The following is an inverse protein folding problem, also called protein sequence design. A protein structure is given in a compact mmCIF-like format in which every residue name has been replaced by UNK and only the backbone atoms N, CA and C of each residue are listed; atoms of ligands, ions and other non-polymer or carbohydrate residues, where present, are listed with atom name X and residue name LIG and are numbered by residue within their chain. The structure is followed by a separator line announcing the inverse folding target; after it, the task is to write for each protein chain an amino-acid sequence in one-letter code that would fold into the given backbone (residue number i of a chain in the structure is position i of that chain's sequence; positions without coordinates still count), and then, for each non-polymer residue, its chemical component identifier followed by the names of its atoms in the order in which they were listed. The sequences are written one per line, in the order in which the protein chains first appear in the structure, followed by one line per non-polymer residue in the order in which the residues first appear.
data_IF_741159873483
#
_entry.id   IF_741159873483
#
_cell.length_a   1.000
_cell.length_b   1.000
_cell.length_c   1.000
_cell.angle_alpha   90.00
_cell.angle_beta   90.00
_cell.angle_gamma   90.00
#
_symmetry.space_group_name_H-M   'P 1'
#
loop_
_entity.id
_entity.type
_entity.pdbx_description
1 polymer ?
#
# COMPACT_ATOMS: atom_id res chain seq x y z
N UNK A 1 23.48 8.25 -23.42
CA UNK A 1 23.44 7.77 -22.27
C UNK A 1 23.85 6.81 -21.40
N UNK A 2 24.85 6.70 -20.84
CA UNK A 2 25.41 5.43 -20.28
C UNK A 2 24.61 4.81 -19.23
N UNK A 3 23.94 3.63 -19.73
CA UNK A 3 23.43 2.85 -18.52
C UNK A 3 24.29 2.62 -17.99
N UNK A 4 24.43 3.14 -16.48
CA UNK A 4 25.46 2.41 -15.72
C UNK A 4 24.85 1.49 -14.96
N UNK A 5 23.61 1.21 -15.21
CA UNK A 5 22.87 -0.47 -14.59
C UNK A 5 23.58 -1.46 -15.49
N UNK A 6 24.54 -1.93 -14.21
CA UNK A 6 24.80 -3.86 -14.68
C UNK A 6 23.82 -4.63 -14.22
N UNK A 7 23.77 -5.33 -14.61
CA UNK A 7 22.65 -6.69 -14.02
C UNK A 7 24.18 -7.37 -13.38
N UNK A 8 23.80 -7.44 -11.97
CA UNK A 8 25.02 -8.11 -10.82
C UNK A 8 24.65 -9.35 -10.81
N UNK A 9 23.39 -9.97 -10.51
CA UNK A 9 23.21 -10.98 -10.71
C UNK A 9 21.24 -11.34 -10.39
N UNK A 10 21.18 -12.57 -11.22
CA UNK A 10 19.66 -13.08 -11.75
C UNK A 10 19.45 -14.44 -10.96
N UNK A 11 18.38 -14.18 -9.79
CA UNK A 11 18.26 -15.31 -9.06
C UNK A 11 16.83 -15.94 -9.78
N UNK A 12 17.01 -16.94 -10.27
CA UNK A 12 16.34 -18.09 -10.47
C UNK A 12 15.76 -18.95 -9.43
N UNK A 13 14.49 -18.84 -8.99
CA UNK A 13 13.55 -19.57 -7.64
C UNK A 13 13.64 -20.89 -8.42
N UNK A 14 13.72 -21.89 -7.98
CA UNK A 14 13.29 -22.93 -8.13
C UNK A 14 12.12 -23.42 -7.50
N UNK A 15 11.13 -23.45 -8.33
CA UNK A 15 10.05 -23.95 -7.96
C UNK A 15 9.69 -25.05 -7.24
N UNK A 16 10.48 -25.95 -7.30
CA UNK A 16 10.12 -27.50 -6.37
C UNK A 16 11.01 -26.95 -5.29
N UNK A 17 11.62 -26.01 -4.83
CA UNK A 17 12.25 -25.86 -3.10
C UNK A 17 11.21 -24.84 -3.06
N UNK A 18 10.74 -25.20 -1.93
CA UNK A 18 9.41 -24.59 -0.84
C UNK A 18 10.76 -23.74 -0.25
N UNK A 19 10.91 -22.24 0.00
CA UNK A 19 11.58 -21.68 0.87
C UNK A 19 11.58 -22.14 2.36
N UNK A 20 12.52 -22.35 2.89
CA UNK A 20 12.52 -23.02 4.11
C UNK A 20 12.75 -21.70 5.58
N UNK A 21 12.10 -20.44 5.10
CA UNK A 21 11.42 -19.85 5.67
C UNK A 21 10.69 -19.99 6.62
N UNK A 22 10.08 -19.38 7.05
CA UNK A 22 8.87 -18.78 8.16
C UNK A 22 7.67 -19.10 6.80
N UNK A 23 7.83 -19.15 5.71
CA UNK A 23 6.50 -19.24 4.99
C UNK A 23 6.72 -20.62 3.95
N UNK A 24 7.22 -21.50 5.05
CA UNK A 24 7.47 -22.91 4.89
C UNK A 24 6.09 -23.69 4.01
N UNK A 25 5.03 -23.00 4.28
CA UNK A 25 4.17 -24.10 3.88
C UNK A 25 3.62 -23.36 2.79
N UNK A 26 3.49 -22.61 2.44
CA UNK A 26 2.71 -22.01 1.02
C UNK A 26 3.00 -21.66 -0.24
N UNK A 27 4.81 -21.18 -0.12
CA UNK A 27 5.46 -20.64 -1.54
C UNK A 27 4.66 -19.21 -1.87
N UNK A 28 5.40 -18.41 -2.57
CA UNK A 28 5.79 -16.83 -2.72
C UNK A 28 4.99 -16.08 -1.73
N UNK A 29 5.39 -15.25 -1.04
CA UNK A 29 5.46 -14.23 -0.71
C UNK A 29 5.52 -12.80 -1.44
N UNK A 30 4.84 -12.26 -1.66
CA UNK A 30 5.69 -10.43 -2.68
C UNK A 30 6.57 -9.98 -1.27
N UNK A 31 7.46 -9.86 -2.27
CA UNK A 31 8.76 -9.32 -1.14
C UNK A 31 8.57 -7.76 -1.24
N UNK A 32 8.28 -6.74 -0.15
CA UNK A 32 7.79 -5.75 -0.66
C UNK A 32 9.65 -4.57 -0.49
N UNK A 33 9.31 -3.92 -1.44
CA UNK A 33 11.07 -3.22 -1.32
C UNK A 33 11.22 -2.46 -0.14
N UNK A 34 12.70 -2.67 -0.38
CA UNK A 34 13.59 -2.70 0.95
C UNK A 34 13.54 -1.22 1.60
N UNK A 35 13.69 -1.27 2.93
CA UNK A 35 14.15 0.19 3.92
C UNK A 35 15.36 0.85 3.34
N UNK A 36 15.23 1.37 4.03
CA UNK A 36 17.14 2.62 3.80
C UNK A 36 18.23 1.67 3.81
N UNK A 37 18.07 -0.06 4.66
CA UNK A 37 18.89 -0.49 5.25
C UNK A 37 18.73 -2.19 4.26
N UNK A 38 17.92 -1.68 2.97
CA UNK A 38 17.95 -3.92 2.42
C UNK A 38 16.92 -4.63 3.33
N UNK A 39 16.20 -4.06 4.42
CA UNK A 39 15.58 -5.00 5.09
C UNK A 39 14.37 -5.67 4.34
N UNK A 40 13.92 -6.83 4.48
CA UNK A 40 13.15 -7.18 3.74
C UNK A 40 11.32 -7.29 4.46
N UNK A 41 10.88 -7.11 3.83
CA UNK A 41 9.49 -6.85 4.29
C UNK A 41 8.55 -8.16 3.38
N UNK A 42 8.13 -9.14 4.09
CA UNK A 42 7.17 -9.92 3.67
C UNK A 42 5.86 -9.56 4.14
N UNK A 43 5.22 -9.04 2.36
CA UNK A 43 3.54 -9.26 2.09
C UNK A 43 2.93 -10.44 2.19
N UNK A 44 2.05 -11.08 3.15
CA UNK A 44 1.57 -12.28 2.59
C UNK A 44 -0.20 -11.97 2.16
N UNK A 45 -0.70 -11.49 1.39
CA UNK A 45 -1.88 -11.05 0.71
C UNK A 45 -2.65 -12.23 0.82
N UNK A 46 -2.53 -13.13 0.87
CA UNK A 46 -3.55 -14.44 0.73
C UNK A 46 -3.50 -14.75 2.45
N UNK A 47 -3.02 -14.57 3.43
CA UNK A 47 -2.78 -14.78 5.06
C UNK A 47 -3.22 -13.71 5.46
N UNK A 48 -3.72 -12.46 4.83
CA UNK A 48 -4.01 -11.48 5.67
C UNK A 48 -2.64 -10.62 6.67
N UNK A 49 -1.37 -10.96 6.46
CA UNK A 49 -0.34 -10.41 7.72
C UNK A 49 0.94 -9.80 6.78
N UNK A 50 1.75 -9.19 7.36
CA UNK A 50 2.60 -7.98 6.71
C UNK A 50 4.05 -8.48 7.95
N UNK A 51 5.05 -9.03 7.67
CA UNK A 51 6.29 -8.42 8.35
C UNK A 51 7.78 -8.30 7.94
N UNK A 52 8.84 -8.24 8.89
CA UNK A 52 10.28 -7.87 8.44
C UNK A 52 10.96 -9.15 8.72
N UNK A 53 11.70 -9.23 7.97
CA UNK A 53 12.96 -10.15 8.40
C UNK A 53 14.16 -9.51 8.86
N UNK A 54 14.47 -10.02 10.02
CA UNK A 54 15.76 -9.53 10.14
C UNK A 54 16.99 -10.06 9.27
N UNK A 55 17.98 -9.05 9.56
CA UNK A 55 18.86 -9.22 8.46
C UNK A 55 19.88 -10.06 9.09
N UNK A 56 20.62 -11.36 8.35
CA UNK A 56 21.29 -12.33 8.62
C UNK A 56 20.71 -13.15 9.41
N UNK A 57 19.14 -13.85 9.22
CA UNK A 57 18.22 -14.74 9.71
C UNK A 57 16.78 -14.94 9.19
N UNK A 58 16.72 -16.32 9.50
CA UNK A 58 15.12 -16.13 8.07
C UNK A 58 13.84 -16.52 9.83
N UNK A 59 13.99 -15.72 10.42
CA UNK A 59 13.16 -15.02 12.00
C UNK A 59 12.62 -13.57 11.71
N UNK A 60 11.11 -13.70 11.89
CA UNK A 60 10.83 -12.37 11.35
C UNK A 60 10.45 -11.22 12.79
N UNK A 61 11.82 -10.57 12.34
CA UNK A 61 11.94 -9.48 13.55
C UNK A 61 10.36 -9.08 13.96
N UNK A 62 9.49 -8.40 13.02
CA UNK A 62 8.13 -8.25 13.51
C UNK A 62 6.94 -8.71 12.39
N UNK A 63 6.09 -8.80 13.23
CA UNK A 63 4.67 -9.03 11.69
C UNK A 63 3.64 -8.40 12.32
N UNK A 64 2.43 -8.13 11.98
CA UNK A 64 1.59 -7.58 12.06
C UNK A 64 0.29 -8.08 11.40
N UNK A 65 -0.99 -8.44 12.37
CA UNK A 65 -1.68 -9.67 11.11
C UNK A 65 -3.21 -9.45 12.25
N UNK A 66 -3.72 -10.24 12.28
CA UNK A 66 -5.53 -10.51 13.21
C UNK A 66 -4.94 -11.35 13.97
N UNK A 67 -3.80 -12.81 13.41
CA UNK A 67 -3.39 -13.79 14.23
C UNK A 67 -1.90 -13.78 14.48
N UNK A 68 -1.29 -14.14 15.37
CA UNK A 68 0.02 -14.07 15.79
C UNK A 68 0.61 -14.93 14.41
N UNK A 69 1.74 -14.52 14.11
CA UNK A 69 2.51 -15.47 12.65
C UNK A 69 4.14 -16.02 13.69
N UNK A 70 3.84 -17.48 13.23
CA UNK A 70 5.25 -17.80 13.61
C UNK A 70 6.53 -17.77 13.23
N UNK A 71 7.26 -17.62 14.57
CA UNK A 71 8.83 -17.65 14.19
C UNK A 71 8.94 -16.27 14.55
N UNK A 72 7.92 -15.06 14.95
CA UNK A 72 7.98 -13.52 14.79
C UNK A 72 8.25 -13.41 16.53
N UNK A 73 9.32 -12.35 16.36
CA UNK A 73 9.55 -12.06 17.68
C UNK A 73 8.53 -11.23 18.22
N UNK A 74 8.55 -10.05 17.54
CA UNK A 74 7.08 -9.36 17.68
C UNK A 74 5.97 -9.49 16.81
N UNK A 75 4.95 -9.56 17.94
CA UNK A 75 3.23 -9.34 16.86
C UNK A 75 2.35 -8.28 17.21
N UNK A 76 2.10 -7.77 16.16
CA UNK A 76 1.32 -6.62 15.99
C UNK A 76 -0.33 -7.10 15.89
N UNK A 77 -1.14 -7.16 16.85
CA UNK A 77 -2.43 -7.33 16.21
C UNK A 77 -2.98 -6.33 15.74
N UNK A 78 -3.61 -6.62 14.30
CA UNK A 78 -3.85 -5.60 13.31
C UNK A 78 -5.07 -6.16 12.19
N UNK A 79 -6.36 -5.39 11.86
CA UNK A 79 -7.05 -5.77 10.55
C UNK A 79 -6.38 -5.45 9.23
N UNK A 80 -5.45 -6.15 9.04
CA UNK A 80 -5.02 -6.45 7.64
C UNK A 80 -5.82 -7.24 6.55
N UNK A 81 -5.59 -7.00 5.90
CA UNK A 81 -6.67 -7.70 4.54
C UNK A 81 -5.76 -7.44 3.85
N UNK A 82 -5.41 -8.49 2.37
CA UNK A 82 -4.96 -8.34 1.27
C UNK A 82 -3.64 -6.97 1.59
N UNK A 83 -2.30 -7.43 2.05
CA UNK A 83 -1.59 -6.16 1.89
C UNK A 83 -1.23 -6.04 0.65
N UNK A 84 -0.56 -4.91 -0.25
CA UNK A 84 -0.24 -4.86 -0.86
C UNK A 84 0.99 -3.69 -1.48
N UNK A 85 1.32 -3.07 -0.36
CA UNK A 85 2.84 -2.26 -0.26
C UNK A 85 2.66 -1.97 1.08
N UNK A 86 4.35 -2.19 1.73
CA UNK A 86 4.78 -1.53 2.84
C UNK A 86 5.90 -0.68 2.72
N UNK A 87 6.03 0.33 3.67
CA UNK A 87 7.28 1.30 3.62
C UNK A 87 7.81 1.80 4.76
N UNK A 88 9.13 1.46 5.12
CA UNK A 88 9.52 1.86 6.81
C UNK A 88 9.74 3.70 6.57
N UNK A 89 8.97 4.68 7.43
CA UNK A 89 9.21 5.56 7.80
C UNK A 89 10.21 5.95 8.80
N UNK A 90 10.66 5.58 9.48
CA UNK A 90 11.62 5.10 10.73
C UNK A 90 12.10 3.71 11.57
N UNK A 91 13.21 3.42 12.19
CA UNK A 91 13.10 2.21 12.84
C UNK A 91 12.25 1.72 13.23
N UNK A 92 11.09 2.28 13.87
CA UNK A 92 10.17 2.13 14.56
C UNK A 92 8.66 1.91 14.03
N UNK A 93 8.35 2.88 12.63
CA UNK A 93 7.53 2.70 11.90
C UNK A 93 7.37 2.53 10.68
N UNK A 94 6.70 1.89 10.22
CA UNK A 94 6.33 1.61 8.99
C UNK A 94 4.76 1.78 8.84
N UNK A 95 4.30 2.30 7.51
CA UNK A 95 2.94 2.24 6.51
C UNK A 95 2.82 1.28 5.67
N UNK A 96 1.46 0.76 5.36
CA UNK A 96 0.74 -0.35 5.08
C UNK A 96 -0.11 -0.34 4.30
N UNK A 97 -0.20 -0.02 3.17
CA UNK A 97 -1.25 -0.45 1.94
C UNK A 97 -2.28 -1.49 2.12
N UNK A 98 -3.53 -1.28 2.87
CA UNK A 98 -4.46 -2.46 3.27
C UNK A 98 -5.76 -2.95 2.54
N UNK A 99 -5.33 -2.73 1.21
CA UNK A 99 -6.10 -2.75 0.28
C UNK A 99 -7.37 -3.58 0.32
N UNK A 100 -7.53 -4.77 1.24
CA UNK A 100 -8.36 -5.20 1.30
C UNK A 100 -9.56 -4.73 2.19
N UNK A 101 -8.82 -3.67 3.00
CA UNK A 101 -10.09 -2.74 3.91
C UNK A 101 -9.49 -1.02 3.11
N UNK A 102 -9.34 -1.32 2.50
CA UNK A 102 -8.95 0.30 1.57
C UNK A 102 -8.93 1.34 2.80
N UNK A 103 -7.56 1.06 3.45
CA UNK A 103 -7.26 1.91 3.68
C UNK A 103 -5.17 2.19 4.05
N UNK A 104 -4.93 2.66 4.44
CA UNK A 104 -4.04 3.14 4.83
C UNK A 104 -3.29 3.23 6.61
N UNK A 105 -2.38 2.08 6.73
CA UNK A 105 -2.05 1.90 8.39
C UNK A 105 -0.77 2.36 8.58
N UNK A 106 -0.65 2.72 9.93
CA UNK A 106 0.38 3.20 10.44
C UNK A 106 0.81 2.56 11.50
N UNK A 107 1.88 1.05 11.60
CA UNK A 107 2.05 0.39 12.04
C UNK A 107 3.32 0.46 13.34
N UNK A 108 3.58 1.13 14.53
CA UNK A 108 4.20 1.55 15.32
C UNK A 108 4.59 0.50 15.85
N UNK A 109 5.69 -0.06 16.22
CA UNK A 109 6.58 -1.27 16.51
C UNK A 109 7.18 -0.92 18.40
N UNK A 110 7.22 0.24 18.30
CA UNK A 110 7.64 0.90 20.14
C UNK A 110 6.39 0.72 20.56
N UNK A 111 5.10 0.91 19.85
CA UNK A 111 3.91 0.74 20.95
C UNK A 111 2.72 -0.32 20.14
N UNK A 112 3.46 -1.30 19.73
CA UNK A 112 2.97 -2.15 19.62
C UNK A 112 1.30 -2.13 18.88
N UNK A 113 1.52 -1.21 18.42
CA UNK A 113 -0.27 -1.03 17.75
C UNK A 113 -0.17 -0.76 16.23
N UNK A 114 -1.25 -0.69 15.54
CA UNK A 114 -1.75 -0.10 14.41
C UNK A 114 -2.70 0.77 14.34
N UNK A 115 -2.70 1.59 13.85
CA UNK A 115 -3.46 2.59 13.29
C UNK A 115 -3.74 2.70 12.20
N UNK A 116 -5.00 3.37 12.11
CA UNK A 116 -5.54 3.65 10.43
C UNK A 116 -5.41 5.38 10.34
N UNK A 117 -4.19 5.43 9.23
CA UNK A 117 -3.54 7.27 9.04
C UNK A 117 -5.02 7.38 7.73
N UNK A 118 -5.08 6.62 6.77
CA UNK A 118 -6.45 6.84 5.97
C UNK A 118 -7.53 6.10 5.92
N UNK A 119 -8.46 6.30 5.74
CA UNK A 119 -9.75 5.07 5.17
C UNK A 119 -10.85 5.80 4.21
N UNK A 120 -10.48 4.90 3.08
CA UNK A 120 -10.93 5.21 1.42
C UNK A 120 -12.34 4.84 1.81
N UNK A 121 -13.19 4.00 3.00
CA UNK A 121 -14.06 3.88 3.08
C UNK A 121 -15.28 4.76 3.51
N UNK A 122 -14.57 5.95 3.64
CA UNK A 122 -15.27 7.08 4.56
C UNK A 122 -15.52 8.17 3.18
N UNK A 123 -14.34 8.47 3.11
CA UNK A 123 -13.99 9.70 1.97
C UNK A 123 -13.17 9.69 0.72
N UNK A 124 -13.47 9.17 -0.14
CA UNK A 124 -12.33 8.89 -1.85
C UNK A 124 -11.92 10.28 -1.89
N UNK A 125 -10.62 10.71 -2.27
CA UNK A 125 -9.95 12.21 -2.28
C UNK A 125 -8.78 11.62 -3.54
N UNK A 126 -8.29 12.77 -4.39
CA UNK A 126 -7.14 12.81 -4.68
C UNK A 126 -6.32 13.89 -4.65
N UNK A 127 -5.42 12.94 -4.17
CA UNK A 127 -4.10 14.38 -3.65
C UNK A 127 -3.16 14.35 -4.58
N UNK A 128 -2.59 15.69 -4.60
CA UNK A 128 -1.76 16.09 -5.38
C UNK A 128 -0.25 16.68 -4.55
N UNK A 129 0.66 16.95 -4.60
CA UNK A 129 2.38 17.16 -4.04
C UNK A 129 2.39 18.37 -4.48
N UNK A 130 2.05 19.36 -4.29
CA UNK A 130 2.71 21.07 -4.60
C UNK A 130 4.21 20.89 -4.39
N UNK A 131 5.01 20.75 -5.10
CA UNK A 131 6.50 20.50 -4.94
C UNK A 131 7.64 22.02 -4.40
N UNK A 132 6.24 22.95 -4.52
CA UNK A 132 6.80 24.48 -4.54
C UNK A 132 6.83 24.49 -3.01
N UNK A 133 5.45 23.76 -2.38
CA UNK A 133 5.41 24.20 -1.29
C UNK A 133 5.84 23.05 0.09
N UNK A 134 5.81 21.71 -1.05
CA UNK A 134 6.24 20.49 -0.37
C UNK A 134 5.21 19.83 0.87
N UNK A 135 4.01 20.47 0.10
CA UNK A 135 2.21 19.92 0.90
C UNK A 135 1.88 19.23 0.04
N UNK A 136 1.14 18.04 0.56
CA UNK A 136 -0.14 17.43 -0.04
C UNK A 136 -1.86 18.20 0.49
N UNK A 137 -1.85 18.69 -1.13
CA UNK A 137 -3.13 19.18 -0.87
C UNK A 137 -4.33 18.40 -1.60
N UNK A 138 -5.74 18.55 -1.52
CA UNK A 138 -6.84 17.55 -1.74
C UNK A 138 -6.91 18.57 -3.27
N UNK A 139 -7.38 17.84 -3.64
CA UNK A 139 -7.60 18.46 -5.20
C UNK A 139 -8.95 18.03 -6.02
N UNK A 140 -9.27 16.64 -5.50
CA UNK A 140 -11.14 16.30 -5.57
C UNK A 140 -11.45 15.62 -4.45
N UNK A 141 -12.50 15.10 -4.83
CA UNK A 141 -13.49 14.48 -3.76
C UNK A 141 -13.69 14.81 -2.10
N UNK A 142 -13.94 14.23 -1.39
CA UNK A 142 -13.93 14.84 -0.16
C UNK A 142 -15.44 14.45 0.05
N UNK A 143 -16.59 13.81 -0.97
CA UNK A 143 -17.85 13.38 -0.35
C UNK A 143 -17.82 12.19 0.22
N UNK A 144 -18.86 11.94 1.24
CA UNK A 144 -18.99 10.85 1.52
C UNK A 144 -19.09 9.67 0.37
N UNK A 145 -17.94 8.50 0.40
CA UNK A 145 -18.61 7.68 -0.86
C UNK A 145 -19.77 6.36 -0.14
N UNK A 146 -20.64 6.38 -1.57
CA UNK A 146 -21.76 5.18 -1.22
C UNK A 146 -21.87 4.27 -2.66
N UNK A 147 -21.63 3.19 -2.04
CA UNK A 147 -21.69 2.03 -2.51
C UNK A 147 -22.48 1.60 -3.76
N UNK A 148 -22.07 1.41 -4.82
CA UNK A 148 -22.65 0.91 -6.25
C UNK A 148 -23.73 2.99 -6.64
N UNK A 149 -23.42 3.56 -6.43
CA UNK A 149 -24.18 5.09 -6.73
C UNK A 149 -22.81 5.91 -7.85
N UNK A 150 -23.22 5.98 -8.88
CA UNK A 150 -22.25 6.50 -10.14
C UNK A 150 -22.38 8.06 -9.80
N UNK A 151 -21.47 8.96 -10.27
CA UNK A 151 -21.51 10.20 -10.25
C UNK A 151 -21.66 10.82 -11.17
N UNK A 152 -22.72 12.18 -11.17
CA UNK A 152 -23.48 12.86 -12.43
C UNK A 152 -22.83 13.57 -13.11
N UNK A 153 -23.00 13.14 -14.56
CA UNK A 153 -22.63 13.75 -15.64
C UNK A 153 -22.57 15.55 -15.49
N UNK A 154 -23.43 15.77 -14.74
CA UNK A 154 -23.12 17.54 -14.45
C UNK A 154 -22.87 17.93 -13.56
N UNK A 155 -22.01 17.09 -12.48
CA UNK A 155 -20.96 17.68 -11.47
C UNK A 155 -19.50 18.77 -12.34
N UNK A 156 -19.48 19.27 -11.86
CA UNK A 156 -18.36 20.83 -12.14
C UNK A 156 -17.46 20.54 -11.01
N UNK A 157 -17.91 21.18 -9.93
CA UNK A 157 -17.06 21.33 -8.97
C UNK A 157 -16.45 19.67 -8.69
N UNK A 158 -15.08 19.99 -8.65
CA UNK A 158 -14.02 18.68 -8.53
C UNK A 158 -14.28 18.16 -6.34
N UNK A 159 -14.40 18.92 -6.10
CA UNK A 159 -14.54 18.24 -4.44
C UNK A 159 -16.38 17.48 -4.06
N UNK A 160 -16.96 18.02 -5.14
CA UNK A 160 -18.25 17.31 -5.05
C UNK A 160 -18.10 15.84 -5.49
N UNK A 161 -17.15 15.46 -6.34
CA UNK A 161 -17.14 13.97 -6.63
C UNK A 161 -17.10 12.90 -5.95
N UNK A 162 -17.81 11.58 -5.82
CA UNK A 162 -17.89 10.65 -4.92
C UNK A 162 -16.77 9.85 -5.61
N UNK A 163 -15.37 10.12 -5.15
CA UNK A 163 -14.22 9.41 -5.54
C UNK A 163 -14.28 7.62 -5.04
N UNK A 164 -13.85 6.44 -5.52
CA UNK A 164 -13.95 5.52 -5.42
C UNK A 164 -12.63 4.80 -4.15
N UNK A 165 -13.18 3.86 -3.04
CA UNK A 165 -11.99 3.23 -2.84
C UNK A 165 -10.55 3.41 -3.54
N UNK A 166 -10.72 2.70 -4.66
CA UNK A 166 -9.25 2.09 -5.23
C UNK A 166 -10.23 3.12 -7.19
N UNK A 167 -8.55 3.67 -7.39
CA UNK A 167 -8.66 4.16 -8.77
C UNK A 167 -7.05 3.79 -9.55
N UNK A 168 -7.32 3.44 -10.64
CA UNK A 168 -6.06 4.60 -11.38
C UNK A 168 -6.27 5.50 -12.09
N UNK A 169 -5.29 5.92 -12.02
CA UNK A 169 -4.80 7.22 -12.51
C UNK A 169 -3.87 7.54 -13.75
N UNK A 170 -3.68 8.55 -14.70
CA UNK A 170 -3.45 9.00 -15.36
C UNK A 170 -3.28 10.23 -15.79
N UNK A 171 -1.89 10.74 -16.66
CA UNK A 171 -1.69 12.07 -16.43
C UNK A 171 -1.27 12.94 -17.70
N UNK A 172 -1.90 13.58 -18.93
CA UNK A 172 -1.38 13.71 -20.15
C UNK A 172 -1.48 14.69 -20.29
N UNK A 173 -1.02 15.79 -20.83
CA UNK A 173 -1.30 17.18 -21.22
C UNK A 173 -2.30 18.50 -20.81
N UNK A 174 -2.02 17.90 -19.41
CA UNK A 174 -2.61 19.05 -18.38
C UNK A 174 -4.15 18.03 -17.92
N UNK A 175 -4.48 16.85 -18.62
CA UNK A 175 -5.63 16.53 -18.28
C UNK A 175 -5.43 14.83 -17.28
N UNK A 176 -6.01 14.95 -15.69
CA UNK A 176 -5.80 13.91 -14.97
C UNK A 176 -7.55 12.78 -15.13
N UNK A 177 -6.82 11.57 -15.37
CA UNK A 177 -7.86 10.34 -16.00
C UNK A 177 -8.09 10.24 -14.68
N UNK A 178 -9.12 9.92 -14.23
CA UNK A 178 -9.24 8.20 -12.74
C UNK A 178 -10.14 7.93 -13.02
N UNK A 179 -10.33 6.03 -13.46
CA UNK A 179 -11.09 5.67 -13.78
C UNK A 179 -11.75 4.71 -12.13
N UNK A 180 -12.90 4.46 -12.34
CA UNK A 180 -13.40 3.96 -11.13
C UNK A 180 -13.21 2.27 -11.62
N UNK A 181 -13.42 1.56 -10.52
CA UNK A 181 -14.14 0.67 -10.96
C UNK A 181 -15.50 -0.18 -10.99
N UNK A 182 -16.21 0.74 -10.64
CA UNK A 182 -17.77 1.36 -11.21
C UNK A 182 -17.81 1.87 -12.35
N UNK A 183 -16.86 2.13 -12.59
CA UNK A 183 -17.45 2.34 -14.78
C UNK A 183 -17.36 3.62 -14.99
N UNK A 184 -17.27 4.48 -14.13
CA UNK A 184 -16.60 6.13 -14.38
C UNK A 184 -15.30 6.25 -14.91
N UNK A 185 -15.65 7.06 -15.65
CA UNK A 185 -14.28 7.94 -16.33
C UNK A 185 -14.61 9.47 -15.75
N UNK A 186 -13.66 9.91 -14.48
CA UNK A 186 -13.75 11.36 -14.83
C UNK A 186 -12.64 11.73 -15.18
N UNK A 187 -12.72 12.66 -15.54
CA UNK A 187 -11.30 13.62 -16.20
C UNK A 187 -11.45 15.20 -15.27
N UNK A 188 -10.33 15.35 -14.95
CA UNK A 188 -9.83 16.64 -14.35
C UNK A 188 -9.41 17.38 -15.50
N UNK A 189 -9.41 18.85 -16.12
CA UNK A 189 -8.28 19.71 -16.18
C UNK A 189 -7.41 20.30 -15.07
N UNK A 190 -6.35 20.68 -16.06
CA UNK A 190 -5.82 21.44 -14.72
C UNK A 190 -5.85 22.82 -15.66
N UNK A 191 -6.52 23.78 -14.95
CA UNK A 191 -6.49 25.28 -15.13
C UNK A 191 -5.39 25.83 -15.58
#
# INVERSE_FOLDING_TARGET
MSNDWQVYKVINFDSSKKWEGPLSDDGYSLFGIHDREGRQCILAPKKDWVGCIRHGSNALEWSAGIKPVKNSKLHIRAGIKNPSYVSQVSDDYYILSNTGCNQILGIDLKNGKADVLIDLNKHGVVRMLDRKSNTLQTIAGGVEYKVKLRNSCAIRNPYELMLPSICWMDYCQGMLYITDMIGDLIVLAKS
#
